data_IF_916333176691
#
_entry.id   IF_916333176691
#
_cell.length_a   1.000
_cell.length_b   1.000
_cell.length_c   1.000
_cell.angle_alpha   90.00
_cell.angle_beta   90.00
_cell.angle_gamma   90.00
#
_symmetry.space_group_name_H-M   'P 1'
#
loop_
_entity.id
_entity.type
_entity.pdbx_description
1 polymer ?
#
# COMPACT_ATOMS: atom_id res chain seq x y z
N UNK A 1 5.09 -10.85 22.84
CA UNK A 1 4.15 -11.35 22.59
C UNK A 1 4.31 -10.55 20.84
N UNK A 2 3.91 -9.77 20.94
CA UNK A 2 3.75 -8.86 19.36
C UNK A 2 4.89 -9.33 18.68
N UNK A 3 6.17 -9.89 18.99
CA UNK A 3 7.04 -10.27 17.53
C UNK A 3 6.40 -11.74 17.36
N UNK A 4 6.07 -12.25 18.32
CA UNK A 4 5.05 -13.69 18.09
C UNK A 4 3.98 -13.66 17.21
N UNK A 5 3.82 -12.40 17.64
CA UNK A 5 1.85 -12.85 16.69
C UNK A 5 2.36 -11.96 14.99
N UNK A 6 3.56 -10.96 15.24
CA UNK A 6 4.07 -10.97 13.99
C UNK A 6 4.80 -11.69 12.94
N UNK A 7 5.41 -12.38 13.62
CA UNK A 7 6.13 -13.67 12.91
C UNK A 7 4.58 -14.41 12.40
N UNK A 8 4.03 -14.71 13.14
CA UNK A 8 2.59 -16.00 12.96
C UNK A 8 2.05 -15.17 11.66
N UNK A 9 1.85 -13.79 11.39
CA UNK A 9 1.41 -13.11 10.09
C UNK A 9 2.28 -13.12 9.19
N UNK A 10 3.62 -13.39 9.32
CA UNK A 10 4.60 -13.53 8.56
C UNK A 10 4.25 -14.81 7.57
N UNK A 11 3.93 -15.60 8.73
CA UNK A 11 4.50 -17.24 7.81
C UNK A 11 2.66 -17.34 7.50
N UNK A 12 1.83 -16.72 8.06
CA UNK A 12 0.19 -16.97 7.81
C UNK A 12 0.68 -16.39 5.86
N UNK A 13 1.33 -15.00 5.81
CA UNK A 13 2.16 -14.79 4.08
C UNK A 13 1.84 -15.71 3.14
N UNK A 14 2.71 -16.89 3.43
CA UNK A 14 2.76 -17.50 2.55
C UNK A 14 4.21 -17.57 1.25
N UNK A 15 5.25 -16.96 1.79
CA UNK A 15 5.84 -16.34 0.60
C UNK A 15 7.01 -18.02 -0.16
N UNK A 16 6.40 -18.15 -1.41
CA UNK A 16 6.86 -19.13 -1.86
C UNK A 16 8.55 -18.95 -2.05
N UNK A 17 9.75 -19.73 -1.24
CA UNK A 17 10.44 -20.03 -1.74
C UNK A 17 11.43 -19.90 -3.13
N UNK A 18 12.51 -20.00 -3.61
CA UNK A 18 13.31 -20.13 -4.53
C UNK A 18 13.15 -21.80 -4.48
N UNK A 19 13.68 -22.42 -5.72
CA UNK A 19 13.90 -23.68 -5.71
C UNK A 19 14.71 -23.93 -4.95
N UNK A 20 15.70 -23.19 -4.13
CA UNK A 20 17.06 -23.84 -3.97
C UNK A 20 16.48 -23.13 -1.91
N UNK A 21 15.36 -23.02 -1.71
CA UNK A 21 15.13 -22.97 -0.12
C UNK A 21 15.01 -21.37 0.08
N UNK A 22 15.66 -21.05 -0.34
CA UNK A 22 15.96 -19.40 0.22
C UNK A 22 15.03 -18.30 -0.19
N UNK A 23 14.38 -17.22 0.27
CA UNK A 23 13.53 -16.21 -0.30
C UNK A 23 14.57 -15.23 -0.87
N UNK A 24 14.51 -14.69 -1.43
CA UNK A 24 14.93 -13.20 -2.30
C UNK A 24 14.89 -12.18 -0.99
N UNK A 25 15.32 -10.65 -1.50
CA UNK A 25 15.90 -9.74 -0.02
C UNK A 25 14.67 -9.01 -0.09
N UNK A 26 13.93 -8.95 -1.49
CA UNK A 26 12.60 -7.82 -1.39
C UNK A 26 11.28 -8.87 -2.19
N UNK A 27 11.55 -10.63 -1.84
CA UNK A 27 10.21 -10.63 -2.12
C UNK A 27 8.99 -10.76 -1.29
N UNK A 28 7.98 -10.20 -2.66
CA UNK A 28 6.89 -9.65 -2.11
C UNK A 28 6.74 -8.59 -1.57
N UNK A 29 7.68 -7.33 -1.28
CA UNK A 29 7.73 -6.21 -0.99
C UNK A 29 8.19 -5.50 -2.08
N UNK A 30 8.53 -5.86 -3.40
CA UNK A 30 8.41 -4.92 -4.50
C UNK A 30 7.13 -4.84 -5.58
N UNK A 31 6.78 -4.17 -5.69
CA UNK A 31 5.96 -4.12 -6.77
C UNK A 31 6.22 -3.37 -8.08
N UNK A 32 5.40 -3.57 -9.32
CA UNK A 32 5.55 -3.10 -10.69
C UNK A 32 4.00 -1.60 -10.38
N UNK A 33 5.16 -0.22 -10.28
CA UNK A 33 4.14 0.66 -10.31
C UNK A 33 3.23 1.09 -11.40
N UNK A 34 3.11 0.19 -12.00
CA UNK A 34 2.71 0.55 -13.66
C UNK A 34 1.27 -0.61 -13.47
N UNK A 35 1.39 -1.61 -12.79
CA UNK A 35 0.01 -2.65 -12.90
C UNK A 35 -0.21 -3.30 -10.93
N UNK A 36 0.53 -2.85 -10.64
CA UNK A 36 0.54 -2.83 -8.71
C UNK A 36 0.75 -4.30 -8.50
N UNK A 37 0.86 -5.29 -9.76
CA UNK A 37 1.69 -6.74 -8.82
C UNK A 37 2.78 -7.04 -8.70
N UNK A 38 3.11 -7.75 -7.67
CA UNK A 38 4.37 -8.33 -6.96
C UNK A 38 5.58 -8.80 -8.49
N UNK A 39 6.51 -8.42 -7.96
CA UNK A 39 7.24 -8.59 -9.40
C UNK A 39 7.97 -9.86 -8.94
N UNK A 40 8.65 -10.58 -10.10
CA UNK A 40 9.24 -11.89 -9.88
C UNK A 40 10.64 -11.30 -10.10
N UNK A 41 11.32 -12.20 -9.13
CA UNK A 41 12.76 -12.51 -9.57
C UNK A 41 13.42 -13.04 -10.73
N UNK A 42 14.62 -13.01 -10.87
CA UNK A 42 15.45 -13.81 -11.86
C UNK A 42 16.49 -13.72 -12.01
N UNK A 43 17.40 -14.80 -11.72
CA UNK A 43 18.76 -14.89 -12.19
C UNK A 43 19.89 -15.04 -13.71
N UNK A 44 20.81 -14.51 -13.50
CA UNK A 44 21.25 -14.42 -15.00
C UNK A 44 22.25 -16.11 -14.50
N UNK A 45 22.78 -16.75 -15.52
CA UNK A 45 23.68 -18.28 -15.86
C UNK A 45 24.87 -17.81 -15.03
N UNK A 46 24.71 -18.33 -14.00
CA UNK A 46 26.50 -18.69 -13.41
C UNK A 46 27.73 -18.47 -13.84
N UNK A 47 27.65 -18.46 -15.28
CA UNK A 47 29.36 -17.92 -16.40
C UNK A 47 29.16 -16.45 -16.40
N UNK A 48 27.71 -15.46 -16.43
CA UNK A 48 27.21 -14.67 -16.48
C UNK A 48 27.34 -13.53 -15.17
N UNK A 49 27.65 -14.54 -13.88
CA UNK A 49 28.19 -13.93 -12.60
C UNK A 49 26.74 -13.53 -11.61
N UNK A 50 25.77 -14.64 -12.08
CA UNK A 50 24.90 -15.14 -11.48
C UNK A 50 23.94 -13.99 -10.49
N UNK A 51 24.02 -12.67 -11.17
CA UNK A 51 23.00 -11.57 -10.65
C UNK A 51 21.87 -11.85 -10.99
N UNK A 52 20.78 -11.01 -9.39
CA UNK A 52 19.87 -10.93 -9.40
C UNK A 52 18.64 -9.81 -9.91
N UNK A 53 17.72 -10.04 -10.48
CA UNK A 53 16.98 -9.27 -10.97
C UNK A 53 15.35 -8.87 -10.77
N UNK A 54 14.66 -7.97 -10.47
CA UNK A 54 13.11 -8.27 -10.12
C UNK A 54 12.55 -7.42 -11.27
N UNK A 55 11.86 -8.04 -11.94
CA UNK A 55 10.77 -7.70 -13.35
C UNK A 55 9.30 -7.99 -13.46
N UNK A 56 8.58 -6.84 -13.82
CA UNK A 56 6.97 -7.12 -13.82
C UNK A 56 6.84 -8.29 -14.18
N UNK A 57 5.83 -8.98 -13.47
CA UNK A 57 5.04 -10.38 -13.24
C UNK A 57 3.93 -10.35 -14.50
N UNK A 58 3.74 -9.24 -14.66
CA UNK A 58 2.93 -9.35 -16.12
C UNK A 58 3.26 -9.11 -17.68
N UNK A 59 4.47 -8.76 -17.42
CA UNK A 59 4.97 -8.02 -18.22
C UNK A 59 5.80 -9.11 -18.85
N UNK A 60 6.34 -10.26 -18.17
CA UNK A 60 6.64 -11.01 -18.34
C UNK A 60 6.29 -12.40 -18.86
N UNK A 61 5.04 -12.21 -18.79
CA UNK A 61 3.86 -13.13 -19.50
C UNK A 61 4.04 -12.32 -20.42
N UNK A 62 2.96 -11.47 -20.89
CA UNK A 62 2.94 -10.82 -22.25
C UNK A 62 3.09 -9.56 -22.22
N UNK A 63 4.29 -9.43 -23.52
CA UNK A 63 4.86 -8.21 -23.44
C UNK A 63 3.68 -6.85 -23.67
N UNK A 64 2.58 -6.44 -24.23
CA UNK A 64 1.64 -5.92 -24.20
C UNK A 64 0.89 -5.73 -22.86
N UNK A 65 0.69 -6.47 -21.97
CA UNK A 65 -0.15 -6.49 -20.64
C UNK A 65 0.52 -5.35 -19.35
N UNK A 66 1.71 -5.01 -19.61
CA UNK A 66 2.44 -3.84 -19.27
C UNK A 66 3.67 -3.38 -19.81
N UNK A 67 3.70 -2.10 -19.42
CA UNK A 67 5.07 -1.31 -19.72
C UNK A 67 6.52 -1.84 -19.13
N UNK A 68 6.13 -2.67 -17.68
CA UNK A 68 6.80 -3.31 -17.34
C UNK A 68 8.13 -2.67 -16.52
N UNK A 69 8.43 -2.40 -15.29
CA UNK A 69 9.39 -2.42 -14.15
C UNK A 69 10.55 -3.48 -14.53
N UNK A 70 11.82 -3.37 -14.39
CA UNK A 70 13.25 -4.04 -14.53
C UNK A 70 14.07 -3.14 -13.12
N UNK A 71 14.49 -3.89 -12.52
CA UNK A 71 15.72 -3.54 -11.60
C UNK A 71 16.78 -4.68 -11.22
N UNK A 72 17.87 -4.22 -10.84
CA UNK A 72 18.89 -5.22 -10.37
C UNK A 72 18.58 -5.38 -8.64
N UNK A 73 18.53 -5.98 -7.98
CA UNK A 73 18.74 -6.43 -6.45
C UNK A 73 19.39 -5.35 -5.70
N UNK A 74 20.85 -5.91 -6.47
CA UNK A 74 22.20 -4.99 -5.82
C UNK A 74 21.95 -3.57 -5.94
N UNK A 75 21.06 -3.00 -6.80
CA UNK A 75 20.74 -1.47 -6.90
C UNK A 75 19.71 -1.07 -6.42
N UNK A 76 18.94 -1.43 -6.12
CA UNK A 76 17.22 -1.67 -5.08
C UNK A 76 17.81 -1.51 -3.83
N UNK A 77 18.50 -2.27 -3.68
CA UNK A 77 19.62 -2.46 -2.19
C UNK A 77 20.23 -1.32 -1.80
N UNK A 78 20.96 -0.89 -2.73
CA UNK A 78 21.87 0.47 -2.27
C UNK A 78 21.14 1.67 -2.29
N UNK A 79 19.73 1.83 -3.06
CA UNK A 79 19.41 2.84 -2.88
C UNK A 79 18.14 2.88 -1.68
N UNK A 80 17.83 1.63 -1.50
CA UNK A 80 17.50 1.31 0.34
C UNK A 80 17.94 1.75 1.39
N UNK A 81 19.01 1.61 1.43
CA UNK A 81 20.35 1.96 2.13
C UNK A 81 20.40 3.46 2.14
N UNK A 82 20.88 3.78 1.17
CA UNK A 82 20.78 5.60 1.11
C UNK A 82 19.76 5.94 1.98
N UNK A 83 18.10 5.47 1.51
CA UNK A 83 17.48 6.21 2.05
C UNK A 83 16.86 6.08 3.79
N UNK A 84 17.58 5.28 4.22
CA UNK A 84 17.55 4.50 5.53
C UNK A 84 18.60 5.41 5.99
N UNK A 85 19.90 5.74 5.55
CA UNK A 85 20.68 6.47 6.02
C UNK A 85 20.65 8.30 6.15
N UNK A 86 19.87 8.28 4.58
CA UNK A 86 18.95 10.26 4.63
C UNK A 86 18.05 10.22 5.95
N UNK A 87 17.55 9.63 6.12
CA UNK A 87 16.42 9.34 7.04
C UNK A 87 16.92 9.19 8.22
N UNK A 88 17.82 8.74 8.83
CA UNK A 88 18.64 8.46 10.37
C UNK A 88 19.36 9.71 10.63
N UNK A 89 19.68 10.44 9.63
CA UNK A 89 20.36 11.78 9.53
C UNK A 89 19.79 12.74 9.66
N UNK A 90 18.25 12.86 8.62
CA UNK A 90 17.35 13.79 9.26
C UNK A 90 16.61 13.60 10.59
N UNK A 91 16.73 12.15 10.91
CA UNK A 91 15.76 12.41 12.30
C UNK A 91 17.00 12.45 13.26
N UNK A 92 18.02 12.20 13.19
CA UNK A 92 18.99 12.62 14.06
C UNK A 92 19.36 14.31 14.43
N UNK A 93 19.31 15.11 13.48
CA UNK A 93 19.44 16.25 13.15
C UNK A 93 18.43 16.96 13.76
N UNK A 94 17.09 16.36 13.79
CA UNK A 94 15.75 17.04 14.52
C UNK A 94 15.55 16.88 16.01
N UNK A 95 14.99 18.04 16.74
CA UNK A 95 14.48 17.31 18.23
C UNK A 95 13.34 16.83 18.35
N UNK A 96 13.22 15.44 19.18
CA UNK A 96 12.29 14.27 19.16
C UNK A 96 10.76 14.78 19.44
N UNK A 97 10.79 15.88 19.72
CA UNK A 97 9.74 16.84 20.12
C UNK A 97 8.71 17.09 18.74
N UNK A 98 9.96 18.08 18.17
CA UNK A 98 9.05 18.65 16.99
C UNK A 98 9.07 17.50 16.18
N UNK A 99 9.34 16.10 15.76
CA UNK A 99 9.11 14.95 15.06
C UNK A 99 7.63 14.64 15.49
N UNK A 100 7.55 13.99 16.58
CA UNK A 100 6.44 13.67 17.34
C UNK A 100 5.26 14.93 17.05
N UNK A 101 5.19 15.73 17.27
CA UNK A 101 4.15 17.13 16.61
C UNK A 101 3.84 17.11 15.11
N UNK A 102 4.94 16.70 14.10
CA UNK A 102 4.86 17.15 12.67
C UNK A 102 3.78 15.45 12.61
N UNK A 103 4.48 14.50 12.93
CA UNK A 103 3.78 13.11 13.04
C UNK A 103 2.31 13.02 13.46
N UNK A 104 2.04 13.52 14.71
CA UNK A 104 0.52 13.23 14.93
C UNK A 104 -0.21 14.84 14.30
N UNK A 105 0.57 15.90 13.76
CA UNK A 105 -0.13 16.43 13.64
C UNK A 105 -0.67 16.22 11.64
N UNK A 106 0.08 15.42 11.23
CA UNK A 106 0.00 14.73 9.80
C UNK A 106 -1.22 13.90 10.06
N UNK A 107 -0.80 12.56 10.93
CA UNK A 107 -1.86 11.59 11.09
C UNK A 107 -3.51 12.54 10.94
N UNK A 108 -3.92 13.16 12.34
CA UNK A 108 -4.87 13.82 12.56
C UNK A 108 -5.16 14.78 11.15
N UNK A 109 -4.52 14.99 10.41
CA UNK A 109 -5.06 16.06 9.20
C UNK A 109 -5.83 14.72 8.49
N UNK A 110 -5.24 13.79 7.83
CA UNK A 110 -5.44 12.34 7.10
C UNK A 110 -6.84 11.66 7.96
N UNK A 111 -6.63 12.19 9.20
CA UNK A 111 -8.13 11.23 9.92
C UNK A 111 -9.41 12.44 9.72
N UNK A 112 -8.64 13.21 10.09
CA UNK A 112 -10.32 14.51 8.95
C UNK A 112 -10.57 14.21 8.12
N UNK A 113 -9.67 14.36 7.16
CA UNK A 113 -10.08 14.15 5.67
C UNK A 113 -11.14 13.51 5.52
N UNK A 114 -10.83 12.27 6.36
CA UNK A 114 -11.86 10.49 6.17
C UNK A 114 -12.75 10.79 6.35
N UNK A 115 -12.65 11.62 7.69
CA UNK A 115 -14.16 11.66 8.46
C UNK A 115 -14.98 12.40 7.63
N UNK A 116 -14.29 13.68 7.16
CA UNK A 116 -15.11 14.61 6.08
C UNK A 116 -15.91 13.64 5.10
N UNK A 117 -14.76 12.74 4.63
CA UNK A 117 -15.60 11.56 2.90
C UNK A 117 -16.31 10.71 4.05
N UNK A 118 -16.06 10.25 4.98
CA UNK A 118 -17.46 9.44 5.49
C UNK A 118 -18.64 10.09 5.31
N UNK A 119 -18.71 10.98 6.08
CA UNK A 119 -19.74 12.08 6.61
C UNK A 119 -20.35 12.06 5.19
N UNK A 120 -19.71 12.48 4.22
CA UNK A 120 -20.14 13.06 2.91
C UNK A 120 -20.82 11.58 2.20
N UNK A 121 -20.38 10.39 2.22
CA UNK A 121 -20.94 9.10 2.26
C UNK A 121 -21.97 8.83 2.54
N UNK A 122 -22.16 8.78 3.97
CA UNK A 122 -22.63 8.62 4.86
C UNK A 122 -24.29 9.16 4.09
N UNK A 123 -24.27 10.55 4.36
CA UNK A 123 -25.60 11.50 4.28
C UNK A 123 -25.48 10.90 2.26
N UNK A 124 -25.26 10.88 1.29
CA UNK A 124 -25.14 10.32 0.48
C UNK A 124 -26.29 8.90 0.05
N UNK A 125 -25.68 7.77 1.11
CA UNK A 125 -25.61 6.66 1.44
C UNK A 125 -27.46 6.99 1.81
N UNK A 126 -27.73 8.16 2.50
CA UNK A 126 -29.07 8.05 3.13
C UNK A 126 -30.19 8.74 2.36
N UNK A 127 -29.50 9.42 1.22
CA UNK A 127 -30.38 10.29 -0.04
C UNK A 127 -30.60 9.16 -0.79
N UNK A 128 -29.83 8.27 -1.30
CA UNK A 128 -29.81 7.08 -2.02
C UNK A 128 -31.53 6.05 -1.33
N UNK A 129 -31.50 6.11 -0.05
CA UNK A 129 -32.30 5.24 0.49
C UNK A 129 -33.99 5.53 0.70
N UNK A 130 -33.70 7.32 1.10
CA UNK A 130 -34.86 7.86 1.12
C UNK A 130 -35.41 7.98 -0.27
N UNK A 131 -34.32 8.16 -1.57
CA UNK A 131 -34.89 8.16 -2.69
C UNK A 131 -35.80 6.65 -3.38
N UNK A 132 -34.94 4.76 -2.35
CA UNK A 132 -35.91 4.07 -2.68
C UNK A 132 -37.22 4.30 -2.38
N UNK A 133 -37.19 4.55 -1.06
CA UNK A 133 -38.77 4.97 -0.62
C UNK A 133 -39.79 5.87 -1.38
N UNK A 134 -39.11 6.55 -1.69
CA UNK A 134 -40.04 7.54 -2.83
C UNK A 134 -40.33 6.95 -3.82
N UNK A 135 -39.29 6.21 -4.33
CA UNK A 135 -39.92 5.45 -5.54
C UNK A 135 -40.92 5.14 -5.28
N UNK A 136 -41.06 3.73 -4.39
CA UNK A 136 -42.13 3.05 -3.99
C UNK A 136 -43.38 4.19 -3.80
N UNK A 137 -43.20 4.95 -2.72
CA UNK A 137 -44.45 5.79 -3.02
C UNK A 137 -45.26 6.56 -4.49
N UNK A 138 -44.55 6.56 -5.24
CA UNK A 138 -44.74 7.17 -6.16
C UNK A 138 -45.03 5.81 -7.94
N UNK A 139 -44.56 4.71 -7.01
CA UNK A 139 -44.98 3.67 -8.03
C UNK A 139 -46.60 3.51 -7.38
N UNK A 140 -47.11 3.23 -6.32
CA UNK A 140 -48.16 3.24 -5.42
C UNK A 140 -49.11 4.08 -6.08
N UNK A 141 -48.40 5.19 -6.21
CA UNK A 141 -49.49 6.45 -7.15
C UNK A 141 -49.79 6.37 -8.32
N UNK A 142 -49.03 5.48 -9.05
CA UNK A 142 -49.27 5.28 -10.57
C UNK A 142 -48.58 6.08 -11.32
N UNK A 143 -47.97 6.99 -10.65
CA UNK A 143 -46.46 7.93 -11.50
C UNK A 143 -45.74 7.13 -12.46
N UNK A 144 -45.40 5.98 -11.78
CA UNK A 144 -44.35 5.61 -12.46
C UNK A 144 -44.48 4.26 -13.18
N UNK A 145 -43.88 3.37 -14.25
CA UNK A 145 -43.99 1.75 -14.45
C UNK A 145 -43.24 0.97 -13.60
N UNK A 146 -44.20 -0.01 -13.32
CA UNK A 146 -43.19 -1.14 -12.61
C UNK A 146 -41.84 -1.53 -13.26
N UNK A 147 -42.00 -1.08 -14.95
CA UNK A 147 -40.35 -1.33 -15.20
C UNK A 147 -39.06 -0.51 -14.62
N UNK A 148 -40.00 1.40 -14.71
CA UNK A 148 -38.76 2.48 -14.46
C UNK A 148 -38.68 1.85 -13.19
N UNK A 149 -39.55 1.40 -12.29
CA UNK A 149 -39.72 1.13 -10.54
C UNK A 149 -38.48 0.07 -10.67
N UNK A 150 -38.44 -0.83 -11.13
CA UNK A 150 -37.13 -2.17 -10.65
C UNK A 150 -36.06 -1.62 -11.41
N UNK A 151 -35.65 -0.66 -12.50
CA UNK A 151 -34.45 -0.07 -12.99
C UNK A 151 -34.32 0.71 -12.19
N UNK A 152 -34.77 2.15 -11.56
CA UNK A 152 -34.08 2.90 -11.01
C UNK A 152 -34.05 2.63 -9.03
N UNK A 153 -34.47 1.59 -8.83
CA UNK A 153 -34.27 0.74 -7.48
C UNK A 153 -33.66 -0.01 -7.63
N UNK A 154 -33.25 -0.77 -8.01
CA UNK A 154 -32.06 -1.30 -8.41
C UNK A 154 -30.31 -0.61 -8.58
N UNK A 155 -30.82 0.45 -9.25
CA UNK A 155 -29.68 1.75 -9.53
C UNK A 155 -29.13 1.85 -8.51
N UNK A 156 -30.60 2.47 -7.39
CA UNK A 156 -30.38 3.20 -6.35
C UNK A 156 -29.84 2.24 -5.48
N UNK A 157 -30.18 0.99 -5.50
CA UNK A 157 -29.49 0.02 -4.32
C UNK A 157 -28.13 -0.22 -4.40
N UNK A 158 -27.59 -0.49 -5.84
CA UNK A 158 -26.41 -0.79 -6.42
C UNK A 158 -25.45 0.61 -5.99
N UNK A 159 -26.61 1.91 -5.70
CA UNK A 159 -24.74 3.04 -5.55
C UNK A 159 -24.79 2.91 -3.93
N UNK A 160 -25.82 2.68 -3.29
CA UNK A 160 -26.16 2.59 -1.93
C UNK A 160 -25.17 1.78 -1.38
N UNK A 161 -25.27 0.50 -1.55
CA UNK A 161 -24.30 -0.89 -1.42
C UNK A 161 -22.77 -0.78 -1.81
N UNK A 162 -22.29 -0.02 -2.74
CA UNK A 162 -21.38 0.83 -3.30
C UNK A 162 -20.62 1.42 -2.22
N UNK A 163 -21.62 2.33 -2.13
CA UNK A 163 -21.22 3.45 -0.54
C UNK A 163 -20.82 3.09 0.87
N UNK A 164 -22.25 2.10 0.87
CA UNK A 164 -21.52 1.51 2.50
C UNK A 164 -20.30 0.68 2.64
N UNK A 165 -19.74 0.28 0.87
CA UNK A 165 -18.53 -0.68 0.97
C UNK A 165 -17.44 0.57 1.83
N UNK A 166 -17.36 1.22 0.65
CA UNK A 166 -16.61 2.72 0.80
C UNK A 166 -16.50 3.09 2.21
N UNK A 167 -17.59 3.42 3.23
CA UNK A 167 -17.89 3.37 4.09
C UNK A 167 -16.81 2.64 5.15
N UNK A 168 -17.36 1.63 4.92
CA UNK A 168 -16.82 0.09 6.18
C UNK A 168 -14.89 0.04 5.50
N UNK A 169 -14.71 0.36 4.64
CA UNK A 169 -13.15 0.55 4.53
C UNK A 169 -12.27 1.97 5.03
N UNK A 170 -13.30 3.29 4.89
CA UNK A 170 -12.74 4.17 5.82
C UNK A 170 -12.54 3.75 6.96
N UNK A 171 -14.16 2.87 7.79
CA UNK A 171 -13.91 3.00 9.03
C UNK A 171 -12.82 2.20 9.75
N UNK A 172 -11.57 1.05 8.51
CA UNK A 172 -10.72 0.28 9.18
C UNK A 172 -9.69 0.97 8.58
N UNK A 173 -9.24 2.07 7.78
CA UNK A 173 -8.77 3.19 7.91
C UNK A 173 -7.98 3.87 9.07
N UNK A 174 -9.56 3.96 9.76
CA UNK A 174 -9.55 5.13 10.68
C UNK A 174 -9.14 4.56 11.86
N UNK A 175 -9.32 3.70 11.98
CA UNK A 175 -8.78 2.49 12.80
C UNK A 175 -7.16 2.78 12.89
N UNK A 176 -6.87 2.25 12.59
CA UNK A 176 -5.60 1.90 12.01
C UNK A 176 -4.67 3.34 11.67
N UNK A 177 -5.59 4.02 11.71
CA UNK A 177 -4.59 5.33 12.28
C UNK A 177 -4.86 5.77 13.72
N UNK A 178 -5.71 5.45 14.42
CA UNK A 178 -5.99 5.74 15.91
C UNK A 178 -5.08 4.57 16.25
N UNK A 179 -4.85 3.54 16.15
CA UNK A 179 -3.88 2.66 16.41
C UNK A 179 -2.45 3.47 16.28
N UNK A 180 -1.91 4.29 14.97
CA UNK A 180 -0.72 4.78 14.58
C UNK A 180 -0.47 5.78 15.53
N UNK A 181 -1.53 6.78 15.70
CA UNK A 181 -1.85 7.82 16.93
C UNK A 181 -1.36 7.35 18.23
N UNK A 182 -2.14 6.33 18.64
CA UNK A 182 -1.56 5.78 19.83
C UNK A 182 -0.66 4.97 20.17
N UNK A 183 -0.10 4.37 18.86
CA UNK A 183 1.63 3.83 19.57
C UNK A 183 2.02 4.65 19.09
N UNK A 184 2.10 5.84 19.17
CA UNK A 184 3.43 7.35 18.95
C UNK A 184 4.31 6.98 17.51
N UNK A 185 5.08 7.88 17.47
CA UNK A 185 6.28 8.17 16.37
C UNK A 185 7.39 7.47 16.77
N UNK A 186 7.23 5.97 16.71
CA UNK A 186 8.90 5.17 17.06
C UNK A 186 9.71 5.15 15.88
N UNK A 187 9.45 6.32 14.61
CA UNK A 187 10.42 5.90 13.18
C UNK A 187 11.41 6.08 13.99
N UNK A 188 12.11 6.92 15.09
CA UNK A 188 13.49 7.32 15.84
C UNK A 188 14.12 6.33 16.25
N UNK A 189 13.26 5.46 16.95
CA UNK A 189 13.84 3.75 17.95
C UNK A 189 14.17 2.94 16.86
N UNK A 190 13.15 2.75 15.99
CA UNK A 190 13.53 2.02 14.45
C UNK A 190 14.68 2.70 13.44
N UNK A 191 14.53 3.70 13.64
CA UNK A 191 15.34 3.99 12.16
C UNK A 191 16.83 4.04 13.23
N UNK A 192 17.03 4.54 14.32
CA UNK A 192 18.37 4.90 15.24
C UNK A 192 19.14 3.54 14.84
N UNK A 193 18.85 2.12 15.27
CA UNK A 193 18.71 1.16 15.76
C UNK A 193 19.41 0.57 13.96
N UNK A 194 19.68 1.31 13.14
CA UNK A 194 19.95 0.92 11.58
C UNK A 194 21.09 2.60 11.13
N UNK A 195 21.45 2.91 11.77
CA UNK A 195 21.96 4.03 11.12
C UNK A 195 23.47 3.36 11.30
N UNK A 196 24.48 4.37 9.49
CA UNK A 196 25.17 3.64 8.93
C UNK A 196 24.96 2.20 8.99
N UNK A 197 23.83 1.82 7.97
CA UNK A 197 23.58 0.55 7.60
C UNK A 197 24.53 0.28 6.56
N UNK A 198 25.37 -0.81 5.80
CA UNK A 198 25.66 -1.22 4.88
C UNK A 198 24.94 -2.45 3.87
N UNK A 199 25.08 -3.16 4.71
CA UNK A 199 23.97 -4.15 4.00
C UNK A 199 22.76 -4.27 4.65
N UNK A 200 21.26 -4.69 3.79
CA UNK A 200 20.42 -5.30 3.98
C UNK A 200 20.26 -6.79 4.21
N UNK A 201 19.46 -7.29 5.36
CA UNK A 201 18.83 -8.56 5.29
C UNK A 201 17.31 -8.42 5.13
N UNK A 202 16.84 -9.86 5.39
CA UNK A 202 15.75 -9.86 5.52
C UNK A 202 14.92 -9.30 6.30
N UNK A 203 14.86 -9.48 7.10
CA UNK A 203 14.79 -9.28 8.90
C UNK A 203 14.15 -7.44 8.47
N UNK A 204 15.35 -6.82 8.32
CA UNK A 204 14.92 -5.55 8.18
C UNK A 204 14.08 -5.19 7.25
N UNK A 205 14.17 -5.71 6.09
CA UNK A 205 13.84 -5.22 5.06
C UNK A 205 11.80 -5.49 5.36
N UNK A 206 11.80 -6.73 6.24
CA UNK A 206 10.04 -6.92 6.52
C UNK A 206 9.77 -5.87 7.83
N UNK A 207 10.80 -6.08 8.28
CA UNK A 207 10.43 -4.64 9.61
C UNK A 207 9.93 -3.37 9.14
N UNK A 208 10.96 -2.85 8.47
CA UNK A 208 10.87 -1.53 8.01
C UNK A 208 10.29 -0.83 6.73
N UNK A 209 10.14 -2.03 5.63
CA UNK A 209 9.36 -1.66 4.05
C UNK A 209 7.86 -2.50 4.25
N UNK A 210 7.00 -1.82 3.83
CA UNK A 210 5.90 -2.38 3.37
C UNK A 210 5.53 -3.12 2.07
N UNK A 211 6.02 -2.10 1.11
CA UNK A 211 6.24 -2.22 0.09
C UNK A 211 7.14 -1.15 -0.53
N UNK A 212 7.65 -1.63 -2.03
CA UNK A 212 8.28 -0.60 -2.75
C UNK A 212 7.85 -0.82 -4.42
N UNK A 213 7.06 0.74 -4.92
CA UNK A 213 6.74 0.86 -5.72
C UNK A 213 8.17 1.14 -6.69
N UNK A 214 8.10 0.41 -8.00
CA UNK A 214 9.11 0.21 -8.95
C UNK A 214 8.84 0.54 -9.90
N UNK A 215 9.25 1.94 -10.81
CA UNK A 215 8.50 2.13 -12.56
C UNK A 215 9.73 2.01 -13.79
N UNK A 216 9.07 1.77 -14.59
CA UNK A 216 9.41 1.75 -15.96
C UNK A 216 11.56 2.44 -15.37
N UNK A 217 12.33 1.81 -16.50
CA UNK A 217 13.33 2.91 -16.69
C UNK A 217 13.30 3.87 -17.33
N UNK A 218 13.37 5.26 -17.21
CA UNK A 218 13.15 6.57 -17.89
C UNK A 218 14.18 6.05 -19.27
N UNK A 219 13.46 6.46 -20.57
CA UNK A 219 14.26 6.43 -21.76
C UNK A 219 15.57 7.42 -22.17
N UNK A 220 16.37 6.90 -22.27
CA UNK A 220 17.90 7.53 -22.41
C UNK A 220 18.56 7.78 -21.23
N UNK A 221 18.05 7.32 -20.27
CA UNK A 221 18.87 7.28 -18.46
C UNK A 221 18.99 5.97 -17.93
N UNK A 222 19.78 6.20 -16.56
CA UNK A 222 19.78 4.88 -16.16
C UNK A 222 19.02 4.32 -15.23
N UNK A 223 18.08 5.81 -15.04
CA UNK A 223 17.37 6.22 -13.76
C UNK A 223 15.96 5.38 -14.07
N UNK A 224 15.80 4.56 -12.17
CA UNK A 224 14.39 3.72 -12.36
C UNK A 224 13.57 4.34 -10.90
N UNK A 225 12.23 4.72 -11.64
CA UNK A 225 12.31 5.97 -10.56
C UNK A 225 11.48 4.31 -9.84
N UNK A 226 11.53 4.62 -8.03
CA UNK A 226 10.73 3.65 -6.94
C UNK A 226 10.47 5.13 -5.88
N UNK A 227 9.37 4.44 -5.40
CA UNK A 227 9.07 4.97 -4.33
C UNK A 227 8.89 3.67 -2.78
N UNK A 228 9.37 3.90 -2.15
CA UNK A 228 9.37 3.18 -0.39
C UNK A 228 7.89 3.93 -0.24
N UNK A 229 7.42 2.49 0.28
CA UNK A 229 6.22 3.15 1.30
C UNK A 229 7.03 2.09 2.73
N UNK A 230 7.31 2.95 3.75
CA UNK A 230 7.79 2.43 5.39
C UNK A 230 6.37 1.84 5.61
N UNK A 231 6.32 1.02 6.94
CA UNK A 231 6.08 0.35 7.97
C UNK A 231 5.46 1.44 8.83
N UNK A 232 5.98 2.81 8.64
CA UNK A 232 6.38 3.34 10.33
C UNK A 232 5.52 5.19 9.25
#
# INVERSE_FOLDING_TARGET
>A
RELWDRVQAMIAERAKPFDVGTIGLFARKARCASCGYVMRSSKTAPQRGSKHYLQCSNRHVAKDACEGAFISVDRLERLVIAEINRLSAEYLDKDELEQNIEFCNNLQAQKNRILSDLAAYRKKSEEYAKGIRELYMDKVKGLITESDFVELSKDFTTQKERLERVVADGEKQLAEIDDKIAVGDNRRELIEQYTNLEHLNREIVETLIDYISIGKRIPGTRNVPIEIHWNF
#
